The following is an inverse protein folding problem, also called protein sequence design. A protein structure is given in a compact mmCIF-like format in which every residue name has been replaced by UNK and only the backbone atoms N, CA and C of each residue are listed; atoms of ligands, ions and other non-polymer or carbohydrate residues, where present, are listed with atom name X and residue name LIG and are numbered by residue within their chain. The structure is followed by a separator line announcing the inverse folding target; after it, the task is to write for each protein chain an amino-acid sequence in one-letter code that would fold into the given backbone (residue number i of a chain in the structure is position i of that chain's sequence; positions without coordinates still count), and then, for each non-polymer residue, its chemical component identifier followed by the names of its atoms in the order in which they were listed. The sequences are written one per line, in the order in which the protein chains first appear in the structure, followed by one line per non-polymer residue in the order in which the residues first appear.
data_IF_596257307701
#
_entry.id   IF_596257307701
#
_cell.length_a   1.000
_cell.length_b   1.000
_cell.length_c   1.000
_cell.angle_alpha   90.00
_cell.angle_beta   90.00
_cell.angle_gamma   90.00
#
_symmetry.space_group_name_H-M   'P 1'
#
loop_
_entity.id
_entity.type
_entity.pdbx_description
1 polymer ?
#
# COMPACT_ATOMS: atom_id res chain seq x y z
N UNK A 1 -54.50 -33.14 30.01
CA UNK A 1 -54.08 -31.62 29.51
C UNK A 1 -52.95 -31.38 29.15
N UNK A 2 -51.93 -32.29 28.19
CA UNK A 2 -50.53 -32.54 27.83
C UNK A 2 -49.83 -30.89 27.26
N UNK A 3 -49.21 -30.31 27.97
CA UNK A 3 -48.19 -29.03 27.84
C UNK A 3 -47.27 -29.77 26.61
N UNK A 4 -47.79 -28.74 25.47
CA UNK A 4 -46.56 -28.71 24.63
C UNK A 4 -45.43 -28.04 24.68
N UNK A 5 -44.53 -27.82 25.15
CA UNK A 5 -43.09 -27.38 25.45
C UNK A 5 -42.71 -26.79 24.44
N UNK A 6 -42.67 -25.01 23.64
CA UNK A 6 -41.84 -24.68 22.90
C UNK A 6 -40.74 -24.99 22.91
N UNK A 7 -39.85 -25.78 21.63
CA UNK A 7 -38.47 -25.58 21.93
C UNK A 7 -38.21 -24.02 21.23
N UNK A 8 -37.40 -23.48 22.20
CA UNK A 8 -37.03 -22.10 21.35
C UNK A 8 -35.68 -22.58 20.74
N UNK A 9 -36.07 -22.62 19.93
CA UNK A 9 -34.89 -23.21 18.83
C UNK A 9 -33.11 -21.71 18.79
N UNK A 10 -32.26 -21.78 20.00
CA UNK A 10 -31.13 -20.71 20.25
C UNK A 10 -30.57 -20.62 18.94
N UNK A 11 -30.96 -19.96 17.83
CA UNK A 11 -30.17 -19.97 16.46
C UNK A 11 -28.69 -19.32 17.15
N UNK A 12 -28.03 -20.10 17.49
CA UNK A 12 -26.68 -19.82 17.33
C UNK A 12 -25.91 -19.34 16.11
N UNK A 13 -26.10 -18.22 15.78
CA UNK A 13 -25.53 -17.51 14.74
C UNK A 13 -23.85 -16.55 15.33
N UNK A 14 -22.76 -17.67 14.54
CA UNK A 14 -22.02 -17.48 15.19
C UNK A 14 -21.54 -16.14 14.67
N UNK A 15 -21.68 -14.98 15.27
CA UNK A 15 -20.96 -13.77 15.16
C UNK A 15 -19.13 -14.15 15.01
N UNK A 16 -19.41 -14.37 13.53
CA UNK A 16 -18.04 -14.17 12.52
C UNK A 16 -17.72 -12.37 13.14
N UNK A 17 -17.23 -12.32 14.43
CA UNK A 17 -15.87 -11.34 13.75
C UNK A 17 -15.30 -11.29 12.53
N UNK A 18 -16.18 -10.81 12.06
CA UNK A 18 -15.28 -10.26 10.87
C UNK A 18 -14.13 -9.03 11.81
N UNK A 19 -12.81 -9.74 11.79
CA UNK A 19 -12.01 -8.69 11.98
C UNK A 19 -11.98 -7.69 10.64
N UNK A 20 -12.43 -6.28 11.23
CA UNK A 20 -12.25 -5.81 9.84
C UNK A 20 -10.63 -5.21 10.01
N UNK A 21 -10.00 -5.65 8.95
CA UNK A 21 -8.65 -4.93 8.44
C UNK A 21 -8.68 -3.48 9.38
N UNK A 22 -7.55 -3.46 10.00
CA UNK A 22 -7.69 -2.16 10.46
C UNK A 22 -5.70 -1.55 10.07
N UNK A 23 -6.88 -0.15 9.33
CA UNK A 23 -5.44 0.80 9.03
C UNK A 23 -5.12 1.58 9.03
N UNK A 24 -4.46 2.64 9.27
CA UNK A 24 -3.42 4.27 9.77
C UNK A 24 -2.85 4.61 8.78
N UNK A 25 -3.26 5.82 8.76
CA UNK A 25 -2.51 6.92 8.06
C UNK A 25 -1.66 8.10 8.89
N UNK A 26 0.03 7.65 9.19
CA UNK A 26 0.62 8.30 9.95
C UNK A 26 1.24 9.39 9.03
N UNK A 27 2.03 10.46 9.73
CA UNK A 27 2.57 11.44 8.61
C UNK A 27 3.93 11.82 9.58
N UNK A 28 5.16 11.49 9.01
CA UNK A 28 6.14 12.17 9.80
C UNK A 28 6.85 13.06 8.92
N UNK A 29 7.34 14.32 9.96
CA UNK A 29 8.85 14.89 9.72
C UNK A 29 9.77 13.97 9.32
N UNK A 30 10.08 14.68 7.86
CA UNK A 30 10.93 13.52 7.09
C UNK A 30 12.93 14.26 8.45
N UNK A 31 12.53 15.37 8.62
CA UNK A 31 13.90 15.70 9.43
C UNK A 31 14.52 14.84 10.82
N UNK A 32 13.66 14.52 11.21
CA UNK A 32 13.79 13.60 12.58
C UNK A 32 13.45 12.05 11.94
N UNK A 33 14.70 11.73 11.47
CA UNK A 33 14.67 10.30 10.98
C UNK A 33 14.91 9.36 12.51
N UNK A 34 15.20 9.49 13.34
CA UNK A 34 15.71 8.81 14.60
C UNK A 34 14.11 8.34 15.04
N UNK A 35 13.22 9.67 15.32
CA UNK A 35 11.75 9.32 15.37
C UNK A 35 11.10 8.57 14.60
N UNK A 36 11.16 9.44 13.27
CA UNK A 36 10.50 7.94 12.27
C UNK A 36 10.82 6.70 12.18
N UNK A 37 12.23 5.98 12.56
CA UNK A 37 12.15 5.01 12.34
C UNK A 37 11.87 4.29 13.56
N UNK A 38 11.89 5.04 14.97
CA UNK A 38 11.44 4.38 15.73
C UNK A 38 10.17 4.12 16.04
N UNK A 39 9.60 4.95 15.66
CA UNK A 39 8.11 5.25 15.67
C UNK A 39 7.36 4.11 14.78
N UNK A 40 7.96 4.08 13.11
CA UNK A 40 7.14 2.94 12.50
C UNK A 40 7.79 1.44 12.73
N UNK A 41 9.26 1.44 13.67
CA UNK A 41 9.25 0.19 13.91
C UNK A 41 8.60 -0.07 15.62
N UNK A 42 8.34 0.77 16.00
CA UNK A 42 7.01 0.25 17.35
C UNK A 42 5.54 0.22 16.79
N UNK A 43 5.03 0.96 15.72
CA UNK A 43 3.98 0.65 14.88
C UNK A 43 3.94 -1.04 14.46
N UNK A 44 5.01 -1.57 13.75
CA UNK A 44 5.65 -3.04 13.42
C UNK A 44 5.09 -3.82 14.25
N UNK A 45 5.84 -3.70 15.43
CA UNK A 45 5.55 -4.51 16.69
C UNK A 45 4.51 -4.48 17.45
N UNK A 46 3.26 -3.45 16.90
CA UNK A 46 2.20 -3.49 17.08
C UNK A 46 1.18 -4.48 16.50
N UNK A 47 1.49 -5.31 15.22
CA UNK A 47 1.44 -5.55 14.18
C UNK A 47 1.12 -5.64 12.90
N UNK A 48 1.14 -3.78 12.79
CA UNK A 48 0.99 -3.41 11.47
C UNK A 48 1.91 -3.64 10.47
N UNK A 49 1.73 -3.71 9.21
CA UNK A 49 2.86 -3.51 8.39
C UNK A 49 2.54 -2.39 7.31
N UNK A 50 3.37 -1.69 6.97
CA UNK A 50 3.77 -0.84 5.92
C UNK A 50 3.62 -1.14 4.66
N UNK A 51 2.66 -0.77 4.08
CA UNK A 51 2.00 -1.19 2.89
C UNK A 51 2.18 -0.35 1.61
N UNK A 52 1.79 1.40 2.01
CA UNK A 52 2.28 2.30 1.33
C UNK A 52 2.81 3.48 2.01
N UNK A 53 3.67 4.04 0.90
CA UNK A 53 4.53 5.79 1.40
C UNK A 53 3.64 6.50 0.66
N UNK A 54 4.17 7.96 0.83
CA UNK A 54 4.12 9.39 0.06
C UNK A 54 4.74 10.39 0.59
N UNK A 55 5.67 10.82 -0.17
CA UNK A 55 6.49 12.27 -0.23
C UNK A 55 5.75 13.26 -0.33
N UNK A 56 5.52 14.11 0.78
CA UNK A 56 4.57 15.54 0.13
C UNK A 56 4.94 16.46 1.19
N UNK A 57 4.77 17.62 0.73
CA UNK A 57 5.16 18.81 1.10
C UNK A 57 4.24 19.74 2.07
N UNK A 58 4.52 20.36 3.54
CA UNK A 58 4.03 20.68 4.25
C UNK A 58 3.23 22.24 3.48
N UNK A 59 2.92 23.03 4.30
CA UNK A 59 2.63 24.51 3.87
C UNK A 59 4.00 25.55 3.79
N UNK A 60 4.33 25.31 4.83
CA UNK A 60 5.85 25.78 4.93
C UNK A 60 7.15 25.55 4.24
N UNK A 61 7.06 24.36 3.21
CA UNK A 61 7.67 23.67 2.42
C UNK A 61 8.58 22.76 3.58
N UNK A 62 8.05 22.13 4.19
CA UNK A 62 9.03 20.46 4.71
C UNK A 62 8.65 19.77 4.43
N UNK A 63 9.39 19.29 4.04
CA UNK A 63 9.04 17.66 3.59
C UNK A 63 8.06 16.60 5.08
N UNK A 64 7.62 15.99 4.09
CA UNK A 64 6.29 15.05 5.31
C UNK A 64 6.59 13.51 4.66
N UNK A 65 6.66 12.68 5.50
CA UNK A 65 6.34 11.08 5.05
C UNK A 65 5.01 10.53 5.46
N UNK A 66 4.27 10.13 4.26
CA UNK A 66 2.46 9.88 4.82
C UNK A 66 3.26 8.18 4.77
N UNK A 67 2.56 7.50 5.53
CA UNK A 67 2.81 6.16 5.61
C UNK A 67 1.56 5.23 5.58
N UNK A 68 1.22 4.41 4.73
CA UNK A 68 0.26 3.94 5.14
C UNK A 68 0.27 2.55 6.15
N UNK A 69 -0.16 1.83 6.97
CA UNK A 69 0.09 0.87 7.97
C UNK A 69 -1.14 -0.05 7.69
N UNK A 70 -1.15 -1.20 7.39
CA UNK A 70 -2.17 -2.32 7.38
C UNK A 70 -1.91 -3.64 8.24
N UNK A 71 -2.94 -3.32 9.50
CA UNK A 71 -3.05 -4.76 10.73
C UNK A 71 -3.60 -5.98 9.45
N UNK A 72 -2.30 -6.05 9.09
CA UNK A 72 -2.47 -8.10 8.58
C UNK A 72 -1.08 -8.65 8.72
N UNK A 73 -1.49 -9.40 9.58
CA UNK A 73 -0.41 -11.05 10.06
C UNK A 73 -0.47 -11.62 9.09
N UNK A 74 -0.80 -11.65 7.67
CA UNK A 74 -0.53 -12.69 6.50
C UNK A 74 0.53 -12.07 5.84
N UNK A 75 1.02 -10.63 5.44
CA UNK A 75 2.33 -10.31 5.53
C UNK A 75 3.36 -10.32 6.38
N UNK A 76 3.81 -11.39 6.00
CA UNK A 76 5.30 -11.86 6.54
C UNK A 76 6.62 -11.69 6.18
N UNK A 77 7.49 -10.07 6.92
CA UNK A 77 8.81 -9.62 6.87
C UNK A 77 9.19 -9.80 7.65
N UNK A 78 11.02 -9.68 7.72
CA UNK A 78 11.79 -9.56 8.93
C UNK A 78 12.79 -8.28 8.89
N UNK A 79 12.53 -7.67 7.96
CA UNK A 79 13.05 -6.30 8.58
C UNK A 79 12.26 -5.18 7.39
N UNK A 80 12.43 -3.70 7.44
CA UNK A 80 11.94 -3.03 6.35
C UNK A 80 12.79 -1.67 6.69
N UNK A 81 12.95 -1.01 5.12
CA UNK A 81 13.37 0.38 5.43
C UNK A 81 12.67 1.39 4.48
N UNK A 82 13.23 2.37 3.85
CA UNK A 82 12.74 3.52 3.09
C UNK A 82 14.28 3.87 2.65
N UNK A 83 14.71 3.90 1.20
CA UNK A 83 15.59 4.48 1.02
C UNK A 83 15.28 6.04 0.11
N UNK A 84 16.32 6.61 -0.51
CA UNK A 84 15.89 7.90 -0.93
C UNK A 84 16.62 8.02 -1.94
N UNK A 85 16.40 7.97 -3.41
CA UNK A 85 17.13 7.64 -4.48
C UNK A 85 17.30 9.41 -5.09
N UNK A 86 18.52 10.17 -5.93
CA UNK A 86 18.48 11.01 -6.70
C UNK A 86 18.77 10.51 -8.08
N UNK A 87 18.69 9.99 -8.62
CA UNK A 87 18.35 9.10 -10.16
C UNK A 87 17.84 7.91 -10.27
N UNK A 88 17.16 8.06 -11.40
CA UNK A 88 16.79 6.41 -12.09
C UNK A 88 17.77 5.45 -11.91
N UNK A 89 18.74 5.68 -12.37
CA UNK A 89 20.13 4.82 -12.87
C UNK A 89 20.53 3.82 -11.13
N UNK A 90 20.19 5.06 -9.58
CA UNK A 90 21.11 4.37 -8.90
C UNK A 90 19.71 3.86 -8.28
N UNK A 91 18.61 4.12 -8.06
CA UNK A 91 17.21 3.57 -8.00
C UNK A 91 17.13 1.95 -8.60
N UNK A 92 17.31 2.35 -10.14
CA UNK A 92 17.48 0.84 -10.92
C UNK A 92 18.08 0.06 -10.32
N UNK A 93 19.42 0.22 -10.07
CA UNK A 93 20.16 -0.64 -9.37
C UNK A 93 20.20 -0.99 -7.87
N UNK A 94 19.89 -0.36 -7.53
CA UNK A 94 19.88 -0.84 -5.84
C UNK A 94 18.84 -1.44 -5.30
N UNK A 95 17.15 -1.25 -6.19
CA UNK A 95 16.43 -1.87 -6.26
C UNK A 95 16.44 -3.43 -6.52
N UNK A 96 17.32 -3.47 -7.88
CA UNK A 96 17.88 -4.76 -8.55
C UNK A 96 18.89 -5.44 -7.04
N UNK A 97 19.68 -4.81 -6.58
CA UNK A 97 20.82 -5.46 -5.96
C UNK A 97 19.42 -6.09 -4.93
N UNK A 98 19.22 -5.62 -4.04
CA UNK A 98 18.01 -5.30 -2.33
C UNK A 98 17.12 -6.68 -3.12
N UNK A 99 16.69 -6.78 -4.09
CA UNK A 99 15.50 -7.72 -4.64
C UNK A 99 16.68 -8.97 -4.42
N UNK A 100 17.76 -8.80 -5.30
CA UNK A 100 18.28 -10.51 -5.20
C UNK A 100 18.55 -10.69 -3.80
N UNK A 101 18.48 -9.73 -2.74
CA UNK A 101 18.58 -10.21 -1.50
C UNK A 101 17.60 -10.36 -0.41
N UNK A 102 16.85 -10.29 -1.11
CA UNK A 102 15.19 -11.01 -0.25
C UNK A 102 14.05 -10.00 -0.01
N UNK A 103 14.65 -8.56 -0.65
CA UNK A 103 13.72 -7.04 -0.10
C UNK A 103 12.79 -7.09 -1.62
N UNK A 104 11.52 -6.78 -0.98
CA UNK A 104 10.59 -6.38 -1.88
C UNK A 104 10.84 -4.81 -1.83
N UNK A 105 10.31 -4.04 -3.01
CA UNK A 105 9.96 -2.62 -2.94
C UNK A 105 8.39 -2.49 -3.31
N UNK A 106 8.02 -2.37 -2.15
CA UNK A 106 6.51 -2.66 -1.19
C UNK A 106 5.68 -1.46 -2.48
N UNK A 107 6.47 0.00 -2.15
CA UNK A 107 5.65 1.29 -2.75
C UNK A 107 6.89 1.84 -3.37
N UNK A 108 6.58 2.93 -4.26
CA UNK A 108 7.37 4.43 -4.49
C UNK A 108 6.58 5.33 -4.04
N UNK A 109 7.30 6.70 -3.82
CA UNK A 109 6.88 8.04 -4.16
C UNK A 109 8.12 9.15 -4.91
N UNK A 110 7.37 9.62 -5.57
CA UNK A 110 8.39 10.51 -6.44
C UNK A 110 7.87 11.91 -6.64
N UNK A 111 9.07 12.90 -6.11
CA UNK A 111 8.44 14.68 -6.00
C UNK A 111 9.14 15.26 -7.17
N UNK A 112 9.51 14.53 -8.11
CA UNK A 112 10.50 15.24 -9.30
C UNK A 112 11.82 15.05 -9.21
N UNK A 113 12.08 15.23 -8.08
CA UNK A 113 13.91 15.10 -7.25
C UNK A 113 14.18 14.48 -7.08
N UNK A 114 13.74 13.74 -5.97
CA UNK A 114 13.77 12.60 -5.07
C UNK A 114 13.32 10.99 -5.26
N UNK A 115 13.01 10.05 -5.47
CA UNK A 115 12.11 8.94 -5.13
C UNK A 115 12.37 8.04 -3.94
N UNK A 116 11.56 8.02 -2.88
CA UNK A 116 11.54 7.53 -1.98
C UNK A 116 10.78 5.81 -2.64
N UNK A 117 11.77 4.85 -1.84
CA UNK A 117 10.99 3.16 -1.96
C UNK A 117 10.75 2.29 -0.67
N UNK A 118 9.86 1.82 -0.28
CA UNK A 118 9.27 1.60 0.62
C UNK A 118 10.52 0.35 0.42
N UNK A 119 10.93 -0.16 1.60
CA UNK A 119 11.19 -1.71 1.16
C UNK A 119 11.00 -2.75 2.48
N UNK A 120 10.63 -4.13 2.30
CA UNK A 120 10.09 -5.01 3.21
C UNK A 120 11.02 -6.25 2.53
N UNK A 121 11.69 -7.02 3.69
CA UNK A 121 12.67 -8.40 3.53
C UNK A 121 11.83 -9.41 3.70
N UNK A 122 11.24 -10.06 2.73
CA UNK A 122 10.38 -11.20 2.79
C UNK A 122 11.58 -12.54 2.48
N UNK A 123 10.48 -13.27 3.03
CA UNK A 123 11.08 -15.20 2.63
C UNK A 123 10.57 -15.47 1.60
N UNK A 124 10.26 -14.93 0.92
CA UNK A 124 9.67 -15.55 -0.95
C UNK A 124 10.73 -14.56 -1.63
N UNK A 125 10.73 -15.32 -2.88
CA UNK A 125 11.62 -14.43 -3.80
C UNK A 125 10.63 -13.44 -4.85
N UNK A 126 11.20 -12.63 -5.17
CA UNK A 126 10.47 -11.36 -6.06
C UNK A 126 11.29 -11.51 -7.33
N UNK A 127 10.32 -11.99 -8.46
CA UNK A 127 11.10 -12.67 -9.54
C UNK A 127 11.34 -11.68 -10.54
N UNK A 128 10.60 -10.11 -11.24
CA UNK A 128 10.83 -8.94 -11.53
C UNK A 128 10.31 -7.96 -10.61
N UNK A 129 10.65 -6.79 -10.92
CA UNK A 129 9.67 -5.43 -10.50
C UNK A 129 9.99 -4.28 -12.30
N UNK A 130 9.04 -3.75 -12.24
CA UNK A 130 8.86 -2.57 -13.31
C UNK A 130 8.42 -1.18 -12.52
N UNK A 131 9.07 -0.24 -12.86
CA UNK A 131 7.98 1.20 -12.65
C UNK A 131 7.76 1.81 -14.04
N UNK A 132 6.34 2.46 -14.68
CA UNK A 132 5.50 2.23 -15.71
C UNK A 132 5.13 3.81 -15.06
N UNK A 133 5.39 4.61 -16.13
CA UNK A 133 4.74 5.73 -16.12
C UNK A 133 3.95 6.16 -17.51
N UNK A 134 2.84 6.81 -16.59
CA UNK A 134 1.45 6.71 -17.53
C UNK A 134 0.50 8.36 -17.47
N UNK A 135 0.13 8.97 -18.48
CA UNK A 135 -0.23 10.07 -17.90
C UNK A 135 -1.75 10.17 -16.86
N UNK A 136 -1.90 10.72 -16.09
CA UNK A 136 -2.29 10.96 -14.94
C UNK A 136 -4.09 11.29 -15.19
N UNK A 137 -4.80 10.46 -16.12
CA UNK A 137 -6.08 9.96 -16.64
C UNK A 137 -6.80 9.15 -15.93
N UNK A 138 -7.88 8.70 -15.59
CA UNK A 138 -8.19 7.51 -15.69
C UNK A 138 -8.31 6.21 -16.55
N UNK A 139 -8.49 7.05 -17.92
CA UNK A 139 -8.38 5.81 -19.45
C UNK A 139 -7.23 5.23 -19.50
N UNK A 140 -5.61 5.93 -19.16
CA UNK A 140 -4.34 5.92 -19.03
C UNK A 140 -4.31 4.83 -17.92
N UNK A 141 -3.93 5.00 -16.88
CA UNK A 141 -4.30 4.38 -15.67
C UNK A 141 -5.03 3.25 -16.11
N UNK A 142 -6.08 3.07 -16.28
CA UNK A 142 -6.63 1.37 -16.32
C UNK A 142 -5.98 1.03 -17.41
N UNK A 143 -5.90 1.62 -18.29
CA UNK A 143 -4.96 0.66 -19.52
C UNK A 143 -4.18 0.36 -19.23
N UNK A 144 -2.91 1.17 -18.18
CA UNK A 144 -1.50 0.90 -18.04
C UNK A 144 -1.65 -0.62 -17.35
N UNK A 145 -2.29 -0.32 -15.83
CA UNK A 145 -2.37 -1.56 -14.53
C UNK A 145 -2.90 -2.70 -15.75
N UNK A 146 -4.01 -2.34 -16.43
CA UNK A 146 -4.25 -3.97 -16.97
C UNK A 146 -3.70 -4.38 -17.82
N UNK A 147 -2.98 -3.90 -18.77
CA UNK A 147 -1.88 -4.42 -19.60
C UNK A 147 -0.64 -4.96 -18.68
N UNK A 148 -0.39 -4.28 -17.80
CA UNK A 148 0.75 -5.05 -16.39
C UNK A 148 0.36 -6.27 -15.85
N UNK A 149 -0.57 -6.22 -15.85
CA UNK A 149 -1.85 -7.34 -15.02
C UNK A 149 -2.04 -8.40 -15.95
N UNK A 150 -2.50 -8.51 -16.89
CA UNK A 150 -3.44 -9.48 -17.57
C UNK A 150 -2.07 -9.72 -18.92
N UNK A 151 -1.21 -8.96 -19.29
CA UNK A 151 -0.62 -9.24 -20.36
C UNK A 151 0.97 -9.48 -19.82
N UNK A 152 1.63 -9.35 -18.97
CA UNK A 152 2.42 -8.86 -18.50
C UNK A 152 2.73 -9.84 -17.19
N UNK A 153 1.82 -10.44 -16.41
CA UNK A 153 1.48 -11.08 -15.00
C UNK A 153 2.35 -10.84 -14.26
N UNK A 154 1.85 -8.94 -13.94
CA UNK A 154 2.85 -8.58 -12.95
C UNK A 154 1.18 -8.30 -12.50
N UNK A 155 1.62 -7.90 -10.95
CA UNK A 155 1.27 -7.20 -8.98
C UNK A 155 1.06 -5.66 -9.08
N UNK A 156 0.49 -4.73 -9.57
CA UNK A 156 0.19 -2.91 -8.96
C UNK A 156 0.54 -3.15 -7.45
N UNK A 157 1.80 -2.94 -7.24
CA UNK A 157 2.56 -2.37 -5.68
C UNK A 157 2.16 -1.08 -5.36
N UNK A 158 2.56 0.17 -6.13
CA UNK A 158 2.98 0.70 -5.14
C UNK A 158 2.38 2.13 -6.70
N UNK A 159 2.26 3.39 -5.97
CA UNK A 159 1.41 4.47 -6.76
C UNK A 159 1.66 5.77 -6.96
N UNK A 160 2.53 6.55 -6.93
CA UNK A 160 2.97 8.04 -6.79
C UNK A 160 2.64 8.81 -8.17
N UNK A 161 2.68 10.33 -7.83
CA UNK A 161 2.42 10.39 -8.67
C UNK A 161 2.57 12.14 -8.88
N UNK A 162 3.38 12.98 -9.77
CA UNK A 162 4.51 14.24 -9.74
C UNK A 162 3.94 14.79 -11.17
N UNK A 163 3.47 16.15 -11.35
CA UNK A 163 2.77 16.77 -12.67
C UNK A 163 1.91 16.14 -12.81
N UNK A 164 1.86 15.82 -14.21
CA UNK A 164 0.62 15.17 -15.39
C UNK A 164 0.93 13.42 -15.27
N UNK A 165 1.99 12.83 -14.37
CA UNK A 165 2.18 11.70 -14.81
C UNK A 165 1.97 11.18 -13.59
N UNK A 166 1.66 9.99 -13.70
CA UNK A 166 1.64 8.67 -12.38
C UNK A 166 2.53 7.89 -12.67
N UNK A 167 3.11 7.19 -11.36
CA UNK A 167 4.19 6.00 -11.50
C UNK A 167 3.69 5.13 -10.57
N UNK A 168 3.86 3.95 -11.37
CA UNK A 168 3.05 3.05 -10.95
C UNK A 168 4.20 1.87 -11.07
N UNK A 169 4.11 1.09 -9.77
CA UNK A 169 5.16 0.08 -9.25
C UNK A 169 4.45 -1.63 -9.62
N UNK A 170 4.77 -1.99 -10.58
CA UNK A 170 4.71 -3.39 -10.56
C UNK A 170 5.49 -4.14 -9.91
N UNK A 171 5.02 -5.66 -9.53
CA UNK A 171 6.55 -6.58 -9.24
C UNK A 171 5.81 -7.99 -9.81
N UNK A 172 6.33 -8.53 -10.08
CA UNK A 172 6.15 -10.17 -10.41
C UNK A 172 6.59 -10.39 -8.95
N UNK A 173 5.49 -11.68 -8.78
CA UNK A 173 5.78 -12.61 -7.28
C UNK A 173 5.26 -14.34 -8.20
N UNK A 174 5.89 -15.39 -7.78
CA UNK A 174 5.50 -16.70 -8.05
C UNK A 174 4.47 -16.77 -7.60
N UNK A 175 3.32 -16.18 -6.57
CA UNK A 175 2.53 -16.58 -6.11
C UNK A 175 1.95 -15.44 -5.04
N UNK A 176 1.35 -14.85 -5.83
CA UNK A 176 0.25 -13.41 -4.81
C UNK A 176 -0.73 -13.19 -5.55
N UNK A 177 -1.98 -14.22 -5.23
CA UNK A 177 -3.42 -13.88 -6.13
C UNK A 177 -3.90 -12.99 -5.53
N UNK A 178 -3.87 -11.81 -6.51
CA UNK A 178 -5.06 -10.96 -6.55
C UNK A 178 -6.52 -11.57 -7.81
N UNK A 179 -7.24 -11.13 -7.55
CA UNK A 179 -8.12 -11.28 -8.39
C UNK A 179 -8.74 -10.34 -9.09
N UNK A 180 -8.84 -9.00 -8.42
CA UNK A 180 -9.70 -7.60 -8.77
C UNK A 180 -8.35 -6.67 -8.43
N UNK A 181 -8.31 -5.24 -9.00
CA UNK A 181 -7.40 -4.17 -8.88
C UNK A 181 -8.32 -2.82 -8.30
N UNK A 182 -8.31 -1.94 -7.71
CA UNK A 182 -9.33 -0.57 -8.32
C UNK A 182 -7.83 0.17 -7.63
N UNK A 183 -7.85 1.79 -7.96
CA UNK A 183 -7.34 3.04 -7.24
C UNK A 183 -8.54 3.97 -7.08
N UNK A 184 -9.07 3.84 -5.50
CA UNK A 184 -9.84 5.32 -5.07
C UNK A 184 -9.10 6.11 -4.90
N UNK A 185 -10.11 7.53 -4.65
CA UNK A 185 -9.65 9.01 -4.18
C UNK A 185 -10.53 9.68 -3.35
N UNK A 186 -10.22 9.83 -2.53
CA UNK A 186 -11.04 11.19 -1.33
C UNK A 186 -10.53 12.22 -0.66
N UNK A 187 -10.83 13.41 -0.33
CA UNK A 187 -10.63 14.03 0.08
C UNK A 187 -9.75 13.83 1.48
N UNK A 188 -8.62 14.29 1.55
CA UNK A 188 -7.64 14.46 2.76
C UNK A 188 -8.17 14.87 3.77
N UNK A 189 -8.34 13.69 4.76
CA UNK A 189 -9.30 13.74 6.29
C UNK A 189 -10.40 13.11 5.81
N UNK A 190 -11.16 13.10 5.14
CA UNK A 190 -12.19 12.42 4.93
C UNK A 190 -12.24 11.07 3.86
N UNK A 191 -11.34 10.21 4.35
CA UNK A 191 -11.30 8.51 3.54
C UNK A 191 -11.25 7.83 4.33
N UNK A 192 -11.88 7.82 5.84
CA UNK A 192 -11.93 6.74 6.31
C UNK A 192 -13.03 5.36 5.74
N UNK A 193 -14.55 6.59 5.52
CA UNK A 193 -15.71 5.71 5.54
C UNK A 193 -15.94 5.48 4.03
N UNK A 194 -14.40 5.72 3.30
CA UNK A 194 -14.45 5.37 1.89
C UNK A 194 -13.47 3.80 2.09
N UNK A 195 -12.21 4.12 3.14
CA UNK A 195 -11.87 2.40 2.88
C UNK A 195 -12.38 1.51 3.40
N UNK A 196 -12.88 1.89 4.24
CA UNK A 196 -14.42 0.51 5.25
C UNK A 196 -15.29 0.38 4.00
N UNK A 197 -15.56 0.92 3.23
CA UNK A 197 -16.37 0.53 1.75
C UNK A 197 -16.27 -0.34 1.05
N UNK A 198 -14.35 0.48 0.71
CA UNK A 198 -13.89 -0.61 0.29
C UNK A 198 -13.61 -1.95 1.06
N UNK A 199 -12.83 -2.16 1.89
CA UNK A 199 -12.73 -3.25 3.01
C UNK A 199 -13.98 -4.43 2.79
N UNK A 200 -15.39 -3.76 3.14
CA UNK A 200 -16.98 -3.91 3.34
C UNK A 200 -16.66 -5.34 1.89
N UNK A 201 -16.14 -4.34 1.20
CA UNK A 201 -16.19 -5.21 -0.61
C UNK A 201 -15.09 -5.93 -1.20
N UNK A 202 -14.05 -6.08 0.06
CA UNK A 202 -13.43 -8.03 -0.36
C UNK A 202 -11.81 -6.82 -0.63
N UNK A 203 -11.87 -5.41 -0.46
CA UNK A 203 -10.57 -4.57 -0.85
C UNK A 203 -9.68 -4.58 0.19
N UNK A 204 -8.53 -4.49 -0.32
CA UNK A 204 -7.07 -4.15 1.11
C UNK A 204 -6.54 -3.52 0.64
N UNK A 205 -5.86 -1.62 0.96
CA UNK A 205 -5.80 -1.06 0.54
C UNK A 205 -3.94 -1.27 0.93
N UNK A 206 -3.61 -1.09 -0.48
CA UNK A 206 -2.08 -2.01 -0.88
C UNK A 206 -1.06 -0.63 -0.75
N UNK A 207 -1.50 0.64 -1.39
CA UNK A 207 -0.82 1.74 -1.67
C UNK A 207 -1.52 2.93 -1.67
N UNK A 208 -0.20 3.83 -1.13
CA UNK A 208 -0.99 5.37 -0.66
C UNK A 208 -0.41 6.19 -2.22
N UNK A 209 -1.27 7.42 -2.39
CA UNK A 209 -0.50 8.28 -3.04
C UNK A 209 -1.36 9.92 -2.18
N UNK A 210 -0.80 10.73 -1.69
CA UNK A 210 -1.21 12.17 -1.11
C UNK A 210 -1.11 12.79 -2.08
N UNK A 211 -2.11 13.60 -3.33
CA UNK A 211 -2.16 14.78 -3.74
C UNK A 211 -3.35 16.19 -4.30
N UNK A 212 -3.00 16.93 -4.22
CA UNK A 212 -3.67 18.01 -4.22
C UNK A 212 -4.89 18.08 -3.19
N UNK A 213 -4.80 17.83 -2.01
CA UNK A 213 -5.72 17.75 -1.30
C UNK A 213 -6.54 16.19 -0.95
N UNK A 214 -6.02 15.40 -1.92
CA UNK A 214 -6.96 14.22 -2.43
C UNK A 214 -5.51 13.37 -1.96
N UNK A 215 -6.37 11.75 -0.97
CA UNK A 215 -5.36 10.76 -0.99
C UNK A 215 -5.76 9.61 -1.77
N UNK A 216 -5.09 9.03 -2.36
CA UNK A 216 -5.47 8.10 -3.08
C UNK A 216 -5.22 6.77 -3.02
N UNK A 217 -5.82 5.81 -2.98
CA UNK A 217 -5.65 4.25 -2.30
C UNK A 217 -5.57 3.19 -3.51
N UNK A 218 -4.46 2.46 -3.87
CA UNK A 218 -4.43 1.16 -4.62
C UNK A 218 -4.94 0.21 -4.01
N UNK A 219 -5.94 -0.78 -3.99
CA UNK A 219 -6.49 -1.59 -3.08
C UNK A 219 -6.46 -2.46 -4.41
N UNK A 220 -5.84 -4.11 -3.42
CA UNK A 220 -6.27 -5.50 -4.21
C UNK A 220 -7.22 -6.11 -3.37
N UNK A 221 -7.74 -7.45 -4.18
CA UNK A 221 -8.61 -8.40 -3.58
C UNK A 221 -8.14 -9.65 -4.08
#
# INVERSE_FOLDING_TARGET
MKRLSIALLLVFLPLAFLSALDWVIYNYDTSDTDFLNNHVTDVIKQGYTPVGIDLTYDDDGAELLNVLFLLDSSITFTAWKINYYYSNEEMEQDVTELMNQGWLAKDVSFTGDVAAVLFLKMDHNVSAWWIEFTEFTDDNMVKTVDYWVNEKGYTPYGISGFDKELWLLFVKLPSVPFSEWLIEWYDFGEYEDGIYTAEENGFVPWALMVRNGFVYILYLK
#
